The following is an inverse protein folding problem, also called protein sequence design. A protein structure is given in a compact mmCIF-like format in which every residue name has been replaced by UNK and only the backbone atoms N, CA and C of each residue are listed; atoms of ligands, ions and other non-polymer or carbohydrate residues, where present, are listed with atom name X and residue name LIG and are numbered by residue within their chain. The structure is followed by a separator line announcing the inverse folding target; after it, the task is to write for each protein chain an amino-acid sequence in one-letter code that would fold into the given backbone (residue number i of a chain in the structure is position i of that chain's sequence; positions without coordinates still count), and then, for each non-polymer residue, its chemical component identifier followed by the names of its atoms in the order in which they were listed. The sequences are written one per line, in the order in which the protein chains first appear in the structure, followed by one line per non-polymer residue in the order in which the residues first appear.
data_IF_209586434781
#
_entry.id   IF_209586434781
#
_cell.length_a   1.000
_cell.length_b   1.000
_cell.length_c   1.000
_cell.angle_alpha   90.00
_cell.angle_beta   90.00
_cell.angle_gamma   90.00
#
_symmetry.space_group_name_H-M   'P 1'
#
loop_
_entity.id
_entity.type
_entity.pdbx_description
1 polymer ?
#
# COMPACT_ATOMS: atom_id res chain seq x y z
N UNK A 1 -4.90 -13.40 -2.26
CA UNK A 1 -3.67 -13.41 -1.39
C UNK A 1 -2.48 -12.47 -2.50
N UNK A 2 -2.50 -11.43 -1.59
CA UNK A 2 -1.38 -10.24 -2.15
C UNK A 2 0.07 -10.64 -2.65
N UNK A 3 0.45 -10.40 -3.86
CA UNK A 3 1.62 -11.22 -4.23
C UNK A 3 2.60 -9.84 -4.45
N UNK A 4 4.15 -9.92 -5.31
CA UNK A 4 4.83 -9.01 -6.05
C UNK A 4 4.27 -9.26 -7.07
N UNK A 5 4.28 -7.92 -7.78
CA UNK A 5 3.49 -7.35 -8.83
C UNK A 5 2.16 -7.38 -9.01
N UNK A 6 1.56 -7.89 -8.14
CA UNK A 6 0.10 -7.43 -7.94
C UNK A 6 -0.60 -5.76 -7.83
N UNK A 7 -1.51 -5.13 -8.76
CA UNK A 7 -2.07 -4.12 -8.67
C UNK A 7 -3.28 -4.02 -7.81
N UNK A 8 -2.53 -3.15 -6.69
CA UNK A 8 -3.91 -3.05 -5.99
C UNK A 8 -4.29 -1.63 -5.75
N UNK A 9 -5.43 -1.22 -4.92
CA UNK A 9 -6.32 0.52 -5.03
C UNK A 9 -5.59 0.07 -3.66
N UNK A 10 -5.51 1.92 -3.02
CA UNK A 10 -4.94 1.81 -1.83
C UNK A 10 -6.17 2.57 -1.62
N UNK A 11 -6.84 1.73 -0.17
CA UNK A 11 -8.02 2.65 0.74
C UNK A 11 -7.99 2.98 1.94
N UNK A 12 -8.62 4.40 1.87
CA UNK A 12 -8.34 4.79 3.84
C UNK A 12 -8.22 3.79 4.86
N UNK A 13 -7.53 4.42 5.49
CA UNK A 13 -7.84 3.54 6.91
C UNK A 13 -7.00 4.46 7.89
N UNK A 14 -7.45 3.79 9.30
CA UNK A 14 -6.55 4.63 10.58
C UNK A 14 -4.99 4.85 10.32
N UNK A 15 -4.72 3.85 9.95
CA UNK A 15 -3.15 3.77 9.83
C UNK A 15 -2.65 4.40 8.62
N UNK A 16 -3.46 4.06 7.48
CA UNK A 16 -2.80 5.11 6.33
C UNK A 16 -3.14 6.77 6.96
N UNK A 17 -4.12 6.87 7.87
CA UNK A 17 -3.95 7.96 8.33
C UNK A 17 -2.90 8.65 9.46
N UNK A 18 -2.64 8.29 10.08
CA UNK A 18 -1.19 8.05 11.13
C UNK A 18 -0.04 8.35 10.01
N UNK A 19 -0.14 7.65 9.37
CA UNK A 19 1.08 8.01 8.08
C UNK A 19 1.17 9.13 7.33
N UNK A 20 0.18 10.05 7.30
CA UNK A 20 0.03 10.94 6.92
C UNK A 20 0.19 10.87 4.91
N UNK A 21 -0.54 9.95 4.98
CA UNK A 21 -0.66 9.09 3.42
C UNK A 21 -1.96 9.03 2.82
N UNK A 22 -3.06 9.86 3.40
CA UNK A 22 -4.47 9.27 2.72
C UNK A 22 -4.85 10.36 2.42
N UNK A 23 -3.83 11.18 0.88
CA UNK A 23 -3.92 11.42 -0.34
C UNK A 23 -3.30 10.51 -1.18
N UNK A 24 -2.82 9.41 -1.12
CA UNK A 24 -2.98 8.16 -1.66
C UNK A 24 -4.09 7.31 -1.67
N UNK A 25 -5.46 7.43 -1.08
CA UNK A 25 -6.48 6.68 -1.32
C UNK A 25 -7.49 6.71 -2.46
N UNK A 26 -7.71 5.66 -3.05
CA UNK A 26 -8.34 5.59 -4.24
C UNK A 26 -7.08 5.89 -6.00
N UNK A 27 -5.73 5.96 -5.32
CA UNK A 27 -5.13 5.32 -6.40
C UNK A 27 -4.54 3.94 -6.54
N UNK A 28 -3.95 4.00 -7.75
CA UNK A 28 -3.53 2.13 -7.76
C UNK A 28 -1.90 2.11 -7.97
N UNK A 29 -1.42 1.11 -6.95
CA UNK A 29 -0.08 1.09 -6.81
C UNK A 29 0.51 -0.61 -7.36
N UNK A 30 1.29 -0.93 -8.03
CA UNK A 30 1.81 -2.22 -8.09
C UNK A 30 2.70 -2.90 -7.02
N UNK A 31 2.29 -3.59 -6.12
CA UNK A 31 3.35 -4.37 -4.81
C UNK A 31 4.89 -4.73 -5.46
N UNK A 32 5.88 -4.22 -5.16
CA UNK A 32 7.25 -3.88 -5.04
C UNK A 32 7.99 -5.53 -4.10
N UNK A 33 7.19 -5.50 -2.62
CA UNK A 33 7.50 -5.82 -1.64
C UNK A 33 6.19 -6.33 -0.94
N UNK A 34 6.11 -7.60 -0.17
CA UNK A 34 5.01 -7.67 0.58
C UNK A 34 5.65 -8.12 2.17
N UNK A 35 5.52 -7.31 2.90
CA UNK A 35 6.09 -7.02 4.38
C UNK A 35 4.97 -7.46 5.14
N UNK A 36 4.12 -8.27 5.03
CA UNK A 36 3.33 -8.77 6.08
C UNK A 36 3.13 -9.41 6.99
N UNK A 37 4.52 -10.47 6.76
CA UNK A 37 4.97 -11.59 8.27
C UNK A 37 4.83 -11.60 9.40
N UNK A 38 4.24 -12.38 10.31
CA UNK A 38 4.19 -11.98 11.57
C UNK A 38 5.00 -11.62 12.72
N UNK A 39 6.00 -11.47 12.14
CA UNK A 39 7.35 -11.42 12.68
C UNK A 39 7.36 -9.84 12.73
N UNK A 40 6.58 -9.18 12.22
CA UNK A 40 6.80 -7.84 11.56
C UNK A 40 5.58 -7.00 12.46
N UNK A 41 6.30 -6.29 13.12
CA UNK A 41 5.57 -4.82 14.11
C UNK A 41 5.05 -4.43 13.36
N UNK A 42 5.38 -3.41 11.87
CA UNK A 42 4.72 -2.54 11.06
C UNK A 42 4.57 -4.07 9.30
N UNK A 43 3.15 -3.90 9.29
CA UNK A 43 3.52 -4.93 7.91
C UNK A 43 2.12 -4.24 6.89
N UNK A 44 2.51 -4.14 5.73
CA UNK A 44 1.87 -3.39 4.91
C UNK A 44 3.07 -3.95 3.80
N UNK A 45 2.96 -3.37 2.50
CA UNK A 45 3.59 -3.74 0.89
C UNK A 45 4.25 -2.05 1.16
N UNK A 46 5.40 -2.65 -0.21
CA UNK A 46 6.24 -1.34 -0.54
C UNK A 46 5.69 -1.62 -1.78
N UNK A 47 5.35 -0.49 -2.48
CA UNK A 47 4.39 -0.09 -3.56
C UNK A 47 5.07 0.71 -4.63
N UNK A 48 4.62 0.51 -6.59
CA UNK A 48 5.16 2.03 -6.75
C UNK A 48 3.46 2.15 -7.47
N UNK A 49 3.54 3.76 -7.31
CA UNK A 49 2.28 4.16 -7.15
C UNK A 49 2.38 4.48 -9.10
N UNK A 50 1.08 4.15 -9.47
CA UNK A 50 0.77 3.98 -10.99
C UNK A 50 0.16 5.52 -11.47
N UNK A 51 0.80 6.15 -12.19
CA UNK A 51 0.85 7.21 -12.87
C UNK A 51 2.02 8.33 -12.08
N UNK A 52 1.26 9.39 -11.77
CA UNK A 52 2.27 10.65 -11.22
C UNK A 52 2.82 10.32 -9.74
N UNK A 53 3.57 11.04 -9.71
CA UNK A 53 4.73 10.56 -8.39
C UNK A 53 3.65 11.57 -7.47
N UNK A 54 4.06 10.86 -5.65
CA UNK A 54 3.62 11.62 -4.55
C UNK A 54 4.85 12.30 -4.20
N UNK A 55 4.81 13.84 -3.87
CA UNK A 55 5.60 14.54 -3.02
C UNK A 55 7.51 14.55 -3.77
N UNK A 56 7.12 13.98 -4.87
CA UNK A 56 8.48 13.17 -6.01
C UNK A 56 8.91 12.00 -6.12
N UNK A 57 7.98 11.25 -5.33
CA UNK A 57 8.77 9.69 -5.14
C UNK A 57 7.60 8.90 -5.92
N UNK A 58 7.82 7.63 -5.69
CA UNK A 58 6.88 6.81 -7.34
C UNK A 58 6.44 5.59 -5.82
N UNK A 59 7.92 5.27 -5.30
CA UNK A 59 7.52 4.27 -4.34
C UNK A 59 7.40 4.75 -2.82
N UNK A 60 6.28 4.08 -2.67
CA UNK A 60 5.75 4.27 -1.34
C UNK A 60 5.51 3.20 -0.08
N UNK A 61 5.69 2.69 0.95
CA UNK A 61 5.13 2.02 2.28
C UNK A 61 3.36 2.51 2.36
N UNK A 62 2.90 1.52 2.20
CA UNK A 62 1.29 1.35 2.45
C UNK A 62 0.99 0.30 3.14
N UNK A 63 0.49 0.58 5.07
CA UNK A 63 0.00 -0.01 5.71
C UNK A 63 -0.89 -1.24 5.27
N UNK A 64 -0.63 -2.29 6.02
CA UNK A 64 -1.62 -3.69 5.47
C UNK A 64 -3.10 -3.18 5.35
N UNK A 65 -3.90 -2.64 6.46
CA UNK A 65 -4.95 -2.34 6.68
C UNK A 65 -5.67 -1.53 5.48
N UNK A 66 -4.91 -0.47 4.86
CA UNK A 66 -5.27 -0.20 3.50
C UNK A 66 -5.29 -0.79 2.51
N UNK A 67 -5.12 -1.77 2.13
CA UNK A 67 -5.07 -2.63 0.84
C UNK A 67 -5.58 -3.84 1.24
N UNK A 68 -6.76 -4.27 0.95
CA UNK A 68 -7.66 -5.44 0.74
C UNK A 68 -7.14 -6.69 -0.05
N UNK A 69 -7.03 -7.61 -0.01
CA UNK A 69 -7.22 -8.57 -0.49
C UNK A 69 -8.69 -9.02 -1.00
N UNK A 70 -9.01 -8.75 -1.79
CA UNK A 70 -11.00 -8.75 -2.33
C UNK A 70 -10.94 -10.10 -2.90
N UNK A 71 -10.23 -11.42 -2.36
CA UNK A 71 -10.43 -12.79 -3.14
C UNK A 71 -10.51 -13.08 -1.45
N UNK A 72 -11.83 -12.79 -1.01
CA UNK A 72 -12.44 -14.06 -0.12
C UNK A 72 -13.89 -14.65 -0.78
#
# INVERSE_FOLDING_TARGET
MINVGDVVTIKMSEALKFDKLTTLAGREAEVLEVLTSIQRLNKGYLVKLTGEPYLGDDIWFIPQESIDDEDE
#
